data_IF_608289196333
#
_entry.id   IF_608289196333
#
_cell.length_a   1.000
_cell.length_b   1.000
_cell.length_c   1.000
_cell.angle_alpha   90.00
_cell.angle_beta   90.00
_cell.angle_gamma   90.00
#
_symmetry.space_group_name_H-M   'P 1'
#
loop_
_entity.id
_entity.type
_entity.pdbx_description
1 polymer ?
#
# COMPACT_ATOMS: atom_id res chain seq x y z
N UNK A 1 7.95 45.77 -77.93
CA UNK A 1 8.61 44.94 -77.19
C UNK A 1 7.18 44.60 -76.53
N UNK A 2 6.22 43.10 -76.59
CA UNK A 2 4.74 42.85 -75.77
C UNK A 2 5.36 42.98 -74.25
N UNK A 3 4.32 42.90 -73.09
CA UNK A 3 4.51 42.77 -71.94
C UNK A 3 4.33 40.92 -71.79
N UNK A 4 5.28 40.14 -71.37
CA UNK A 4 4.90 38.70 -70.43
C UNK A 4 3.60 38.67 -69.75
N UNK A 5 2.97 37.47 -70.49
CA UNK A 5 1.90 37.33 -69.18
C UNK A 5 2.37 36.09 -68.51
N UNK A 6 2.34 36.78 -67.32
CA UNK A 6 2.35 36.07 -65.89
C UNK A 6 1.12 35.18 -65.81
N UNK A 7 1.06 33.69 -66.31
CA UNK A 7 0.17 32.79 -65.83
C UNK A 7 0.16 32.28 -64.55
N UNK A 8 -0.26 32.99 -63.70
CA UNK A 8 -0.62 32.26 -62.36
C UNK A 8 -1.59 30.85 -62.49
N UNK A 9 -0.41 29.98 -61.95
CA UNK A 9 -1.05 28.77 -61.66
C UNK A 9 -1.97 28.81 -60.20
N UNK A 10 -2.80 28.45 -60.05
CA UNK A 10 -3.54 28.50 -58.82
C UNK A 10 -3.76 26.73 -58.25
N UNK A 11 -2.36 26.11 -57.67
CA UNK A 11 -2.35 24.91 -57.35
C UNK A 11 -3.37 24.92 -56.22
N UNK A 12 -4.60 23.94 -57.09
CA UNK A 12 -5.73 23.44 -55.85
C UNK A 12 -4.67 22.16 -54.82
N UNK A 13 -4.17 23.15 -53.45
CA UNK A 13 -3.88 22.00 -52.79
C UNK A 13 -4.78 21.63 -51.82
N UNK A 14 -5.20 20.08 -52.32
CA UNK A 14 -6.01 19.42 -51.47
C UNK A 14 -5.56 18.98 -49.92
N UNK A 15 -5.84 19.94 -48.95
CA UNK A 15 -5.34 19.06 -47.62
C UNK A 15 -6.27 17.87 -47.38
N UNK A 16 -5.47 16.72 -47.99
CA UNK A 16 -6.55 15.70 -47.02
C UNK A 16 -6.37 15.72 -45.32
N UNK A 17 -7.10 15.82 -44.56
CA UNK A 17 -7.34 15.34 -43.48
C UNK A 17 -7.41 13.95 -43.36
N UNK A 18 -6.32 13.52 -42.79
CA UNK A 18 -6.53 12.49 -42.22
C UNK A 18 -7.04 12.17 -41.26
N UNK A 19 -8.28 12.15 -40.75
CA UNK A 19 -8.88 11.22 -39.72
C UNK A 19 -8.02 10.45 -38.77
N UNK A 20 -7.80 10.27 -37.60
CA UNK A 20 -6.97 9.14 -37.02
C UNK A 20 -7.90 8.48 -36.68
N UNK A 21 -7.82 7.27 -37.38
CA UNK A 21 -8.48 5.96 -37.56
C UNK A 21 -8.87 5.36 -36.03
N UNK A 22 -9.33 5.68 -35.25
CA UNK A 22 -9.62 5.08 -34.03
C UNK A 22 -9.50 3.54 -34.49
N UNK A 23 -8.77 2.90 -33.51
CA UNK A 23 -8.53 1.58 -33.86
C UNK A 23 -9.45 0.71 -33.37
N UNK A 24 -10.43 0.39 -33.98
CA UNK A 24 -11.92 -0.47 -33.69
C UNK A 24 -11.04 -1.23 -32.40
N UNK A 25 -11.51 -1.35 -31.14
CA UNK A 25 -11.02 -1.98 -29.88
C UNK A 25 -12.16 -3.38 -29.93
N UNK A 26 -10.88 -4.33 -30.15
CA UNK A 26 -11.54 -6.05 -30.68
C UNK A 26 -12.95 -6.10 -29.99
N UNK A 27 -14.04 -6.75 -30.12
CA UNK A 27 -15.10 -7.11 -29.36
C UNK A 27 -14.50 -8.34 -27.86
N UNK A 28 -15.25 -7.58 -26.60
CA UNK A 28 -14.50 -8.39 -25.49
C UNK A 28 -15.04 -9.81 -26.16
N UNK A 29 -16.07 -10.38 -26.68
CA UNK A 29 -16.70 -12.08 -26.84
C UNK A 29 -15.23 -12.79 -27.32
N UNK A 30 -14.98 -12.00 -28.09
CA UNK A 30 -13.69 -13.14 -29.26
C UNK A 30 -12.41 -13.25 -27.95
N UNK A 31 -12.56 -13.04 -26.62
CA UNK A 31 -11.33 -13.07 -26.01
C UNK A 31 -11.93 -13.28 -24.32
N UNK A 32 -13.00 -13.41 -23.94
CA UNK A 32 -13.86 -14.54 -23.12
C UNK A 32 -13.73 -15.16 -23.15
N UNK A 33 -13.21 -16.74 -23.56
CA UNK A 33 -12.44 -17.96 -23.28
C UNK A 33 -10.75 -17.87 -22.84
N UNK A 34 -9.90 -16.41 -22.97
CA UNK A 34 -9.04 -16.43 -22.28
C UNK A 34 -8.84 -16.49 -20.59
N UNK A 35 -8.11 -17.32 -20.42
CA UNK A 35 -7.41 -17.15 -18.94
C UNK A 35 -6.20 -16.57 -18.83
N UNK A 36 -6.29 -15.64 -17.33
CA UNK A 36 -4.48 -15.31 -17.21
C UNK A 36 -3.99 -16.59 -16.35
N UNK A 37 -3.01 -17.14 -16.92
CA UNK A 37 -1.86 -18.39 -16.17
C UNK A 37 -0.62 -17.77 -15.86
N UNK A 38 -0.15 -17.97 -14.75
CA UNK A 38 1.11 -17.53 -14.75
C UNK A 38 2.15 -18.60 -15.21
N UNK A 39 2.97 -17.93 -15.72
CA UNK A 39 4.08 -18.60 -16.30
C UNK A 39 5.68 -18.99 -15.88
N UNK A 40 5.45 -18.26 -14.73
CA UNK A 40 6.79 -17.77 -13.77
C UNK A 40 7.77 -16.78 -14.03
N UNK A 41 8.66 -16.84 -12.97
CA UNK A 41 9.04 -17.87 -12.43
C UNK A 41 8.37 -17.78 -11.24
N UNK A 42 8.20 -19.22 -10.90
CA UNK A 42 7.91 -19.57 -9.62
C UNK A 42 8.20 -19.61 -8.34
N UNK A 43 9.10 -18.21 -8.17
CA UNK A 43 10.04 -18.15 -7.18
C UNK A 43 9.39 -16.44 -6.59
N UNK A 44 9.47 -15.77 -5.66
CA UNK A 44 8.41 -14.87 -4.93
C UNK A 44 9.68 -14.12 -5.18
N UNK A 45 9.28 -12.40 -5.16
CA UNK A 45 10.36 -11.08 -5.28
C UNK A 45 10.28 -10.93 -3.98
N UNK A 46 10.40 -9.32 -3.93
CA UNK A 46 10.62 -8.71 -2.47
C UNK A 46 9.22 -8.54 -1.97
N UNK A 47 9.11 -8.99 -0.35
CA UNK A 47 8.27 -9.16 0.40
C UNK A 47 9.01 -8.08 1.66
N UNK A 48 7.58 -7.60 2.07
CA UNK A 48 8.07 -7.00 3.44
C UNK A 48 6.67 -6.54 4.70
N UNK A 49 5.86 -7.75 4.25
CA UNK A 49 4.87 -7.58 5.34
C UNK A 49 4.37 -9.76 4.82
N UNK A 50 4.31 -9.93 6.49
CA UNK A 50 4.22 -11.44 6.77
C UNK A 50 3.20 -11.85 7.83
N UNK A 51 2.05 -12.65 7.91
CA UNK A 51 1.45 -13.14 8.83
C UNK A 51 0.99 -14.91 8.88
N UNK A 52 0.77 -14.68 9.94
CA UNK A 52 0.60 -16.56 10.31
C UNK A 52 -0.81 -16.25 10.47
N UNK A 53 -1.59 -17.49 10.60
CA UNK A 53 -2.99 -17.45 11.39
C UNK A 53 -2.65 -18.58 12.56
N UNK A 54 -3.55 -17.28 13.70
CA UNK A 54 -2.96 -17.57 15.35
C UNK A 54 -3.72 -19.22 15.28
N UNK A 55 -4.40 -19.72 14.59
CA UNK A 55 -5.09 -21.32 14.98
C UNK A 55 -4.78 -22.31 13.51
N UNK A 56 -3.95 -22.17 12.38
CA UNK A 56 -3.57 -23.00 12.07
C UNK A 56 -1.87 -22.71 11.48
N UNK A 57 -1.08 -23.74 11.51
CA UNK A 57 0.25 -23.39 11.69
C UNK A 57 1.04 -23.57 10.45
N UNK A 58 -0.28 -23.98 9.62
CA UNK A 58 0.25 -24.24 7.94
C UNK A 58 0.04 -23.12 7.00
N UNK A 59 -1.05 -22.25 8.27
CA UNK A 59 -1.60 -20.72 7.08
C UNK A 59 -0.55 -19.92 7.38
N UNK A 60 -0.47 -19.01 6.05
CA UNK A 60 0.36 -17.97 6.43
C UNK A 60 0.51 -17.14 4.97
N UNK A 61 0.30 -15.93 5.27
CA UNK A 61 0.14 -14.79 4.13
C UNK A 61 1.67 -13.89 4.19
N UNK A 62 1.84 -13.23 2.89
CA UNK A 62 2.88 -12.50 2.21
C UNK A 62 2.06 -11.30 1.26
N UNK A 63 2.75 -10.27 1.97
CA UNK A 63 2.47 -9.14 0.92
C UNK A 63 3.74 -8.73 0.14
N UNK A 64 3.42 -8.77 -0.92
CA UNK A 64 4.71 -8.78 -2.18
C UNK A 64 5.12 -7.04 -2.51
N UNK A 65 5.93 -6.34 -2.81
CA UNK A 65 6.05 -5.09 -3.07
C UNK A 65 5.83 -5.77 -4.64
N UNK A 66 5.03 -4.82 -5.08
CA UNK A 66 4.16 -4.98 -6.73
C UNK A 66 3.71 -6.34 -6.77
N UNK A 67 3.55 -6.85 -5.99
CA UNK A 67 2.54 -8.49 -6.18
C UNK A 67 1.30 -8.97 -5.22
N UNK A 68 0.69 -8.22 -5.03
CA UNK A 68 -0.08 -8.27 -3.93
C UNK A 68 -0.29 -9.10 -3.40
N UNK A 69 -1.47 -9.82 -2.14
CA UNK A 69 -1.74 -10.71 -1.48
C UNK A 69 -1.39 -12.08 -1.50
N UNK A 70 -0.26 -12.90 -1.11
CA UNK A 70 -0.69 -14.26 -1.35
C UNK A 70 -0.85 -15.12 0.14
N UNK A 71 -1.39 -16.04 -0.06
CA UNK A 71 -1.68 -16.98 1.01
C UNK A 71 -1.20 -18.45 0.67
N UNK A 72 -0.76 -19.51 1.64
CA UNK A 72 -0.64 -20.49 1.78
C UNK A 72 -1.20 -21.70 2.91
N UNK A 73 -1.43 -22.44 2.61
CA UNK A 73 -2.09 -23.44 3.76
C UNK A 73 -1.54 -24.92 3.77
N UNK A 74 -0.07 -24.86 3.20
CA UNK A 74 0.63 -26.20 3.33
C UNK A 74 2.46 -25.69 3.60
N UNK A 75 2.08 -24.85 4.83
CA UNK A 75 3.46 -23.94 4.88
C UNK A 75 4.59 -23.58 4.14
N UNK A 76 3.51 -22.81 2.79
CA UNK A 76 4.61 -22.40 1.98
C UNK A 76 5.09 -23.15 0.87
N UNK A 77 4.69 -24.48 1.10
CA UNK A 77 5.04 -25.00 -0.62
C UNK A 77 4.15 -24.85 -1.73
N UNK A 78 2.64 -24.04 -1.59
CA UNK A 78 2.11 -23.60 -2.26
C UNK A 78 1.64 -22.34 -2.41
N UNK A 79 1.13 -21.49 -2.78
CA UNK A 79 1.33 -20.14 -2.45
C UNK A 79 0.12 -19.55 -3.65
N UNK A 80 -0.90 -19.03 -3.55
CA UNK A 80 -1.82 -18.72 -4.48
C UNK A 80 -2.50 -17.00 -3.54
N UNK A 81 -2.50 -16.07 -4.87
CA UNK A 81 -2.83 -14.85 -5.11
C UNK A 81 -4.47 -14.33 -4.98
N UNK A 82 -4.25 -14.16 -3.49
CA UNK A 82 -5.76 -13.49 -2.80
C UNK A 82 -6.44 -11.88 -3.31
N UNK A 83 -5.27 -11.04 -4.01
CA UNK A 83 -5.90 -9.70 -3.73
C UNK A 83 -5.52 -9.01 -5.29
N UNK A 84 -5.63 -10.15 -6.18
CA UNK A 84 -5.27 -9.24 -7.59
C UNK A 84 -6.64 -8.73 -8.23
N UNK A 85 -7.83 -8.57 -7.68
CA UNK A 85 -8.90 -7.67 -7.54
C UNK A 85 -8.85 -6.24 -7.14
N UNK A 86 -7.69 -6.26 -6.29
CA UNK A 86 -7.39 -4.77 -5.78
C UNK A 86 -6.68 -4.00 -6.77
N UNK A 87 -7.31 -2.57 -6.86
CA UNK A 87 -6.63 -1.84 -7.66
C UNK A 87 -4.64 -1.26 -7.15
N UNK A 88 -4.21 -2.68 -6.53
CA UNK A 88 -3.01 -1.80 -6.26
C UNK A 88 -2.38 -3.53 -5.63
N UNK A 89 -0.69 -3.42 -5.98
CA UNK A 89 -0.01 -4.58 -6.07
C UNK A 89 1.00 -4.14 -4.98
N UNK A 90 1.49 -3.23 -4.24
CA UNK A 90 2.39 -2.29 -3.55
C UNK A 90 1.54 -2.58 -2.04
N UNK A 91 2.14 -3.61 -1.21
CA UNK A 91 1.78 -4.53 -0.07
C UNK A 91 2.86 -3.56 1.28
N UNK A 92 2.80 -3.01 2.13
CA UNK A 92 3.45 -2.38 2.70
C UNK A 92 3.71 -2.87 4.49
N UNK A 93 1.90 -3.24 5.08
CA UNK A 93 1.95 -4.25 5.82
C UNK A 93 0.39 -5.08 6.09
N UNK A 94 0.52 -5.99 6.53
CA UNK A 94 -0.06 -7.63 6.57
C UNK A 94 -0.69 -7.37 8.04
N UNK A 95 -1.49 -8.13 8.54
CA UNK A 95 -1.98 -8.41 9.93
C UNK A 95 -3.00 -9.49 9.94
N UNK A 96 -2.78 -10.85 10.73
CA UNK A 96 -4.25 -11.13 11.15
C UNK A 96 -4.44 -11.03 12.16
N UNK A 97 -5.91 -10.71 12.48
CA UNK A 97 -6.28 -10.28 13.93
C UNK A 97 -6.07 -12.21 15.00
N UNK A 98 -5.67 -11.78 16.27
CA UNK A 98 -4.92 -13.24 16.87
C UNK A 98 -6.10 -13.55 17.74
N UNK A 99 -7.40 -12.75 17.70
CA UNK A 99 -8.66 -13.10 18.26
C UNK A 99 -9.34 -13.93 17.04
N UNK A 100 -9.35 -13.81 16.15
CA UNK A 100 -10.27 -13.99 14.87
C UNK A 100 -9.47 -14.31 13.30
N UNK A 101 -9.02 -15.04 12.99
CA UNK A 101 -8.09 -15.66 11.64
C UNK A 101 -8.97 -15.49 10.63
N UNK A 102 -10.40 -15.03 10.51
CA UNK A 102 -11.04 -14.86 9.52
C UNK A 102 -10.86 -12.96 9.02
N UNK A 103 -10.51 -12.36 10.16
CA UNK A 103 -10.22 -10.95 9.95
C UNK A 103 -8.74 -10.64 9.71
N UNK A 104 -8.78 -10.47 8.29
CA UNK A 104 -6.97 -10.08 7.53
C UNK A 104 -7.47 -8.23 7.33
N UNK A 105 -5.71 -7.57 7.81
CA UNK A 105 -6.39 -5.81 7.33
C UNK A 105 -4.57 -6.37 6.52
N UNK A 106 -5.00 -5.21 5.44
CA UNK A 106 -3.65 -4.96 4.96
C UNK A 106 -3.49 -3.77 4.14
N UNK A 107 -2.15 -3.32 4.85
CA UNK A 107 -1.96 -1.91 4.53
C UNK A 107 -1.17 -1.80 2.96
N UNK A 108 -1.32 -1.14 1.96
CA UNK A 108 -0.91 -0.80 0.73
C UNK A 108 0.55 -0.01 0.85
N UNK A 109 1.27 -0.30 0.20
CA UNK A 109 1.97 0.66 -0.37
C UNK A 109 3.67 0.64 0.62
N UNK A 110 4.10 -0.05 0.18
CA UNK A 110 5.87 -0.67 0.87
C UNK A 110 6.64 0.96 1.98
N UNK A 111 6.86 0.40 3.10
CA UNK A 111 7.56 1.74 3.44
C UNK A 111 8.91 1.08 3.26
N UNK A 112 9.50 0.49 2.65
CA UNK A 112 10.76 -0.12 3.05
C UNK A 112 11.40 0.65 1.59
N UNK A 113 11.93 2.16 1.57
CA UNK A 113 11.88 3.02 0.48
C UNK A 113 13.20 2.95 -0.12
N UNK A 114 13.20 2.37 -1.39
CA UNK A 114 14.79 1.94 -1.93
C UNK A 114 14.84 2.56 -3.26
N UNK A 115 15.35 1.97 -4.31
CA UNK A 115 15.74 2.36 -5.64
C UNK A 115 14.43 2.61 -6.59
N UNK A 116 13.29 2.09 -6.38
CA UNK A 116 11.93 2.27 -6.60
C UNK A 116 11.27 1.75 -5.64
N UNK A 117 9.84 2.88 -5.59
CA UNK A 117 8.39 2.43 -4.57
C UNK A 117 7.55 2.85 -5.10
N UNK A 118 6.60 1.76 -4.90
CA UNK A 118 5.27 2.36 -5.20
C UNK A 118 4.60 2.62 -4.07
N UNK A 119 3.38 3.85 -4.51
CA UNK A 119 2.37 4.27 -3.80
C UNK A 119 1.19 3.17 -3.66
N UNK A 120 0.78 3.03 -2.12
CA UNK A 120 -0.49 2.86 -1.36
C UNK A 120 -1.85 3.21 -2.27
N UNK A 121 -2.84 2.71 -1.67
CA UNK A 121 -4.34 3.23 -1.68
C UNK A 121 -4.93 3.28 -0.40
N UNK A 122 -4.13 2.95 0.73
CA UNK A 122 -4.87 2.83 1.83
C UNK A 122 -5.06 1.42 2.22
N UNK A 123 -6.16 0.97 3.13
CA UNK A 123 -6.11 0.05 4.33
C UNK A 123 -7.53 -0.62 3.40
N UNK A 124 -6.68 -2.17 3.39
CA UNK A 124 -8.10 -3.00 3.20
C UNK A 124 -8.47 -4.11 4.21
N UNK A 125 -9.47 -4.58 4.60
CA UNK A 125 -10.02 -5.64 5.59
C UNK A 125 -10.76 -6.38 4.97
N UNK A 126 -10.55 -8.21 4.95
CA UNK A 126 -11.32 -8.77 4.79
C UNK A 126 -11.93 -9.61 6.03
N UNK A 127 -13.18 -10.16 5.84
CA UNK A 127 -13.87 -10.73 6.98
C UNK A 127 -13.80 -12.21 6.67
N UNK A 128 -13.21 -12.77 5.23
CA UNK A 128 -13.48 -13.84 5.21
C UNK A 128 -12.06 -14.88 4.91
N UNK A 129 -10.88 -14.54 5.97
CA UNK A 129 -9.35 -15.05 5.55
C UNK A 129 -9.07 -14.78 3.96
N UNK A 130 -9.37 -13.67 3.56
CA UNK A 130 -8.37 -12.96 2.10
C UNK A 130 -9.39 -13.19 1.04
N UNK A 131 -10.89 -13.97 0.87
CA UNK A 131 -11.42 -14.35 -0.22
C UNK A 131 -11.77 -13.06 -0.66
N UNK A 132 -12.45 -12.54 0.23
CA UNK A 132 -12.95 -10.67 -0.38
C UNK A 132 -12.59 -9.65 0.45
N UNK A 133 -12.32 -8.68 -0.36
CA UNK A 133 -11.74 -7.38 0.48
C UNK A 133 -12.47 -6.40 0.35
N UNK A 134 -12.25 -5.29 1.28
CA UNK A 134 -13.14 -3.69 1.32
C UNK A 134 -11.87 -2.46 2.01
N UNK A 135 -12.53 -1.54 0.96
CA UNK A 135 -11.36 -0.68 1.20
C UNK A 135 -11.59 0.03 2.55
N UNK A 136 -10.70 0.14 3.60
CA UNK A 136 -11.08 0.76 4.94
C UNK A 136 -10.52 2.18 5.20
N UNK A 137 -10.75 2.62 4.40
CA UNK A 137 -10.48 4.02 4.99
C UNK A 137 -8.26 4.31 4.66
N UNK A 138 -7.93 5.31 5.20
CA UNK A 138 -6.46 5.98 4.83
C UNK A 138 -6.12 5.93 3.17
N UNK A 139 -6.74 6.22 2.28
CA UNK A 139 -6.69 6.32 0.75
C UNK A 139 -5.47 7.58 0.85
N UNK A 140 -5.36 8.44 1.41
CA UNK A 140 -3.95 9.36 1.01
C UNK A 140 -2.84 8.90 1.53
N UNK A 141 -2.63 8.06 2.39
CA UNK A 141 -1.45 7.57 3.25
C UNK A 141 -0.23 7.49 2.72
N UNK A 142 -0.66 6.58 1.15
CA UNK A 142 0.36 5.92 0.35
C UNK A 142 1.35 5.30 0.71
N UNK A 143 1.87 5.09 1.63
CA UNK A 143 2.47 4.26 2.62
C UNK A 143 2.28 3.86 4.06
N UNK A 144 1.83 2.70 3.98
CA UNK A 144 1.32 1.91 5.35
C UNK A 144 2.57 1.28 5.67
N UNK A 145 3.37 1.27 7.09
CA UNK A 145 4.77 0.68 7.15
C UNK A 145 4.55 -0.37 8.32
N UNK A 146 3.36 -0.39 9.00
CA UNK A 146 2.71 -1.53 10.43
C UNK A 146 1.41 -1.29 10.54
N UNK A 147 0.54 -2.70 11.13
CA UNK A 147 -0.56 -3.00 11.69
C UNK A 147 -0.60 -3.37 12.73
N UNK A 148 -1.08 -2.93 13.92
CA UNK A 148 -1.33 -4.07 15.13
C UNK A 148 -2.97 -3.78 15.19
N UNK A 149 -2.92 -5.02 15.40
CA UNK A 149 -4.63 -5.74 15.97
C UNK A 149 -4.32 -5.97 16.95
N UNK A 150 -5.66 -5.32 18.01
CA UNK A 150 -6.02 -5.79 19.62
C UNK A 150 -6.17 -6.94 19.49
N UNK A 151 -5.01 -7.77 20.56
CA UNK A 151 -5.55 -9.47 20.60
C UNK A 151 -6.79 -9.52 21.34
N UNK A 152 -7.37 -8.92 22.11
CA UNK A 152 -9.11 -8.66 22.53
C UNK A 152 -9.63 -8.55 21.70
N UNK A 153 -9.65 -7.90 20.57
CA UNK A 153 -11.03 -7.31 19.80
C UNK A 153 -10.17 -7.18 18.22
N UNK A 154 -10.76 -7.68 17.44
CA UNK A 154 -10.31 -7.52 15.96
C UNK A 154 -10.60 -6.32 15.20
N UNK A 155 -11.72 -5.48 15.91
CA UNK A 155 -12.11 -4.31 15.36
C UNK A 155 -11.23 -3.06 15.97
N UNK A 156 -10.58 -2.95 17.24
CA UNK A 156 -9.16 -2.35 17.40
C UNK A 156 -7.98 -2.66 17.01
N UNK A 157 -8.06 -1.35 15.95
CA UNK A 157 -6.57 -1.34 15.06
C UNK A 157 -5.68 -0.08 15.02
N UNK A 158 -4.56 -0.19 15.12
CA UNK A 158 -3.19 0.60 15.33
C UNK A 158 -2.51 0.77 13.90
N UNK A 159 -2.26 1.60 13.26
CA UNK A 159 -1.60 1.78 11.82
C UNK A 159 -0.43 2.86 12.28
N UNK A 160 0.60 2.36 11.67
CA UNK A 160 1.84 3.05 11.08
C UNK A 160 1.68 3.48 9.70
N UNK A 161 1.49 4.60 9.91
CA UNK A 161 1.46 5.39 8.37
C UNK A 161 2.60 6.65 8.42
N UNK A 162 3.84 6.04 7.09
CA UNK A 162 4.96 7.01 6.74
C UNK A 162 4.46 8.06 5.92
N UNK A 163 3.24 8.10 5.35
CA UNK A 163 2.92 9.12 4.30
C UNK A 163 3.30 8.59 3.24
N UNK A 164 3.02 9.92 1.94
CA UNK A 164 4.02 10.40 0.89
C UNK A 164 5.38 10.05 0.80
N UNK A 165 5.61 9.31 -0.28
CA UNK A 165 7.55 9.00 0.08
C UNK A 165 8.37 10.21 -0.71
N UNK A 166 7.18 10.94 -1.49
CA UNK A 166 8.09 12.01 -2.34
C UNK A 166 8.20 13.50 -1.43
N UNK A 167 7.04 13.69 -0.46
CA UNK A 167 6.64 15.39 -0.25
C UNK A 167 5.83 15.21 1.05
N UNK A 168 5.92 16.54 1.49
CA UNK A 168 4.93 16.86 2.76
C UNK A 168 3.58 16.34 2.35
N UNK A 169 2.97 15.68 3.47
CA UNK A 169 1.63 15.32 3.63
C UNK A 169 1.32 14.81 4.87
N UNK A 170 -0.26 15.37 5.33
CA UNK A 170 -0.57 15.40 6.66
C UNK A 170 -0.87 14.00 6.52
N UNK A 171 -0.70 13.26 6.49
CA UNK A 171 -1.77 11.40 6.64
C UNK A 171 0.04 10.86 6.97
N UNK A 172 0.32 11.26 7.98
CA UNK A 172 1.34 10.56 8.45
C UNK A 172 1.06 10.57 9.99
N UNK A 173 2.06 9.58 10.51
CA UNK A 173 1.50 9.07 11.96
C UNK A 173 1.02 7.78 12.36
N UNK A 174 0.16 7.91 13.41
CA UNK A 174 -0.27 6.43 14.27
C UNK A 174 -2.07 6.77 13.89
N UNK A 175 -2.52 5.71 13.39
CA UNK A 175 -4.28 6.09 13.15
C UNK A 175 -4.25 4.95 14.05
N UNK A 176 -5.86 5.02 14.47
CA UNK A 176 -6.58 3.87 15.56
C UNK A 176 -7.53 4.12 15.28
N UNK A 177 -8.08 2.74 14.59
CA UNK A 177 -9.44 2.59 14.64
C UNK A 177 -10.04 1.85 15.78
N UNK A 178 -11.25 1.74 16.20
CA UNK A 178 -12.04 0.99 17.43
C UNK A 178 -13.37 0.60 16.59
N UNK A 179 -13.68 0.94 15.14
CA UNK A 179 -14.68 0.06 14.52
C UNK A 179 -14.35 -1.03 13.40
N UNK A 180 -13.01 -1.89 13.44
CA UNK A 180 -12.45 -2.44 12.32
C UNK A 180 -12.18 -1.82 11.09
N UNK A 181 -11.76 -0.50 11.50
CA UNK A 181 -11.49 0.47 9.99
C UNK A 181 -12.47 1.48 9.37
N UNK A 182 -13.69 1.07 9.95
CA UNK A 182 -14.60 2.47 9.01
C UNK A 182 -14.26 3.69 9.53
N UNK A 183 -13.83 4.30 10.52
CA UNK A 183 -13.34 5.00 10.87
C UNK A 183 -11.41 5.23 11.49
N UNK A 184 -11.16 6.34 11.62
CA UNK A 184 -10.03 6.16 12.08
C UNK A 184 -9.23 8.05 12.90
N UNK A 185 -9.07 7.24 13.72
CA UNK A 185 -8.14 8.81 14.98
C UNK A 185 -6.78 8.65 14.58
N UNK A 186 -7.15 9.59 14.27
CA UNK A 186 -5.15 10.16 14.10
C UNK A 186 -3.92 10.47 15.76
N UNK A 187 -3.74 9.64 16.11
CA UNK A 187 -3.85 9.56 17.90
C UNK A 187 -1.95 10.43 18.24
N UNK A 188 -1.04 10.16 17.23
CA UNK A 188 0.48 10.64 16.94
C UNK A 188 0.80 10.98 15.58
N UNK A 189 1.15 12.32 15.94
CA UNK A 189 1.68 13.58 14.69
C UNK A 189 2.24 14.27 15.03
N UNK A 190 3.52 14.53 14.52
CA UNK A 190 4.49 15.42 14.64
C UNK A 190 4.72 16.47 13.55
N UNK A 191 4.49 16.60 12.32
CA UNK A 191 4.41 17.18 11.03
C UNK A 191 4.42 16.83 9.99
N UNK A 192 4.34 16.86 9.20
CA UNK A 192 4.06 16.85 7.47
C UNK A 192 5.25 16.06 6.90
N UNK A 193 6.55 15.68 7.52
CA UNK A 193 7.63 15.24 7.47
C UNK A 193 8.25 14.15 7.93
N UNK A 194 7.32 13.59 9.20
CA UNK A 194 7.82 12.61 9.98
C UNK A 194 6.37 12.21 9.95
N UNK A 195 6.81 10.63 9.85
CA UNK A 195 5.73 9.04 9.70
C UNK A 195 5.94 8.77 11.25
N UNK A 196 5.26 7.92 10.87
CA UNK A 196 5.34 6.18 11.91
C UNK A 196 5.85 5.65 11.26
N UNK A 197 6.89 4.43 11.11
CA UNK A 197 7.94 3.37 11.05
C UNK A 197 7.35 2.31 11.44
N UNK A 198 7.24 1.88 12.24
CA UNK A 198 6.86 0.70 13.37
C UNK A 198 6.18 0.90 14.94
N UNK A 199 5.68 -0.19 15.43
CA UNK A 199 4.42 -0.33 16.13
C UNK A 199 5.10 -1.90 16.81
N UNK A 200 4.52 -2.26 17.93
CA UNK A 200 5.00 -2.96 18.90
C UNK A 200 3.81 -3.16 20.34
N UNK A 201 3.77 -3.77 20.46
CA UNK A 201 2.85 -4.42 21.43
C UNK A 201 3.81 -4.81 22.77
N UNK A 202 3.67 -4.54 23.99
CA UNK A 202 4.27 -5.15 25.05
C UNK A 202 3.69 -6.52 25.10
N UNK A 203 4.53 -7.56 25.30
CA UNK A 203 3.66 -8.66 25.31
C UNK A 203 3.33 -9.16 26.60
N UNK A 204 1.68 -9.53 26.60
CA UNK A 204 1.14 -9.66 27.55
C UNK A 204 0.60 -8.31 27.95
N UNK A 205 0.33 -7.27 27.41
CA UNK A 205 -0.03 -6.23 27.89
C UNK A 205 -0.26 -4.84 26.73
N UNK A 206 -1.68 -5.30 25.63
CA UNK A 206 -1.42 -4.44 24.70
C UNK A 206 -1.89 -2.93 24.92
N UNK A 207 -2.00 -2.66 26.30
CA UNK A 207 -2.48 -1.11 26.62
C UNK A 207 -1.29 -0.61 26.62
N UNK A 208 0.12 -1.03 26.57
CA UNK A 208 1.40 -0.42 26.67
C UNK A 208 1.76 -1.22 24.63
N UNK A 209 2.14 0.28 24.10
CA UNK A 209 2.26 0.31 22.76
C UNK A 209 3.55 1.40 22.55
N UNK A 210 4.33 0.73 21.81
CA UNK A 210 5.79 1.84 21.45
C UNK A 210 5.25 1.95 20.36
N UNK A 211 5.91 3.17 19.70
CA UNK A 211 5.59 3.65 17.98
C UNK A 211 7.21 4.04 17.81
N UNK A 212 7.68 3.97 16.70
CA UNK A 212 9.03 4.65 16.11
C UNK A 212 8.71 5.27 15.24
N UNK A 213 9.04 7.18 15.01
CA UNK A 213 8.43 7.73 13.84
C UNK A 213 9.86 8.14 13.52
N UNK A 214 9.86 8.31 12.13
CA UNK A 214 10.71 8.77 11.23
C UNK A 214 10.75 9.65 10.35
N UNK A 215 11.56 10.65 10.53
CA UNK A 215 11.90 11.90 9.44
C UNK A 215 12.39 11.31 8.27
N UNK A 216 11.76 11.23 7.28
CA UNK A 216 12.20 10.68 6.10
C UNK A 216 11.41 11.47 4.40
N UNK A 217 12.11 11.42 4.05
CA UNK A 217 11.58 11.57 2.28
C UNK A 217 12.77 10.71 1.43
N UNK A 218 12.40 9.91 -0.12
CA UNK A 218 13.26 9.55 -0.88
C UNK A 218 13.01 11.02 -1.78
N UNK A 219 14.54 11.37 -2.06
CA UNK A 219 14.86 12.26 -3.29
C UNK A 219 15.17 11.42 -4.55
N UNK A 220 15.22 12.30 -5.36
CA UNK A 220 14.90 11.31 -6.75
C UNK A 220 16.75 11.00 -7.36
N UNK A 221 18.00 11.55 -6.69
CA UNK A 221 19.28 11.38 -6.71
C UNK A 221 20.00 10.21 -5.79
N UNK A 222 18.65 10.13 -4.59
CA UNK A 222 19.59 8.56 -4.44
C UNK A 222 18.83 7.29 -4.20
N UNK A 223 19.90 5.66 -4.25
CA UNK A 223 19.15 4.53 -3.98
C UNK A 223 18.20 4.51 -2.51
N UNK A 224 19.01 5.26 -1.24
CA UNK A 224 18.38 5.26 -0.18
C UNK A 224 17.73 6.69 0.45
N UNK A 225 16.85 6.49 1.14
CA UNK A 225 16.13 8.23 1.49
C UNK A 225 17.50 8.12 3.03
N UNK A 226 17.39 9.23 3.43
CA UNK A 226 18.16 9.23 4.96
C UNK A 226 17.70 8.91 5.92
N UNK A 227 18.73 7.77 6.62
CA UNK A 227 18.35 7.37 7.65
C UNK A 227 17.79 7.97 8.89
N UNK A 228 18.52 9.09 8.83
CA UNK A 228 18.00 10.01 10.31
C UNK A 228 17.04 11.10 9.65
N UNK A 229 16.28 12.03 10.78
CA UNK A 229 15.79 13.27 10.57
C UNK A 229 15.54 13.79 12.34
N UNK A 230 15.50 15.34 11.96
CA UNK A 230 15.44 15.45 13.84
C UNK A 230 13.87 15.42 14.39
N UNK A 231 12.85 15.05 13.56
CA UNK A 231 11.62 14.92 13.40
C UNK A 231 11.24 13.23 14.30
N UNK A 232 12.24 12.31 14.10
CA UNK A 232 12.17 10.64 14.54
C UNK A 232 12.18 10.74 15.97
N UNK A 233 11.67 9.90 16.38
CA UNK A 233 11.51 9.53 18.06
C UNK A 233 11.03 8.31 18.45
N UNK A 234 11.10 8.09 19.51
CA UNK A 234 10.53 6.60 20.04
C UNK A 234 9.25 7.51 20.90
N UNK A 235 8.27 6.77 21.09
CA UNK A 235 6.89 7.06 21.93
C UNK A 235 6.88 5.71 22.41
N UNK A 236 6.11 6.24 23.32
CA UNK A 236 4.97 4.88 24.65
C UNK A 236 3.92 5.59 24.54
N UNK A 237 2.84 4.64 24.48
CA UNK A 237 1.37 5.17 24.82
C UNK A 237 1.31 3.80 26.11
N UNK A 238 0.17 3.91 27.24
CA UNK A 238 -0.10 3.39 28.34
C UNK A 238 -1.37 3.31 28.28
N UNK A 239 -2.41 3.35 27.12
CA UNK A 239 -3.64 3.14 27.01
C UNK A 239 -4.19 2.93 25.63
N UNK A 240 -3.23 1.78 24.65
CA UNK A 240 -3.61 1.03 23.48
C UNK A 240 -3.78 1.59 22.58
N UNK A 241 -2.76 3.03 22.78
CA UNK A 241 -2.51 3.83 21.67
C UNK A 241 -3.52 4.96 21.79
N UNK A 242 -4.22 5.20 22.72
CA UNK A 242 -5.10 6.44 22.50
C UNK A 242 -3.94 7.98 22.48
N UNK A 243 -3.24 7.81 23.51
CA UNK A 243 -2.59 9.03 23.68
C UNK A 243 -0.88 8.42 24.12
N UNK A 244 0.31 9.51 23.82
CA UNK A 244 1.33 9.21 23.45
C UNK A 244 2.59 9.82 24.69
N UNK A 245 3.61 9.51 25.08
CA UNK A 245 4.38 10.48 25.32
C UNK A 245 5.57 10.17 24.42
N UNK A 246 7.01 10.64 24.54
CA UNK A 246 7.62 10.86 24.15
C UNK A 246 8.71 9.89 24.85
N UNK A 247 9.83 8.99 24.32
CA UNK A 247 10.83 8.66 25.33
C UNK A 247 11.98 9.47 24.86
N UNK A 248 12.68 9.83 26.02
CA UNK A 248 13.45 10.89 26.02
C UNK A 248 14.52 9.86 27.15
N UNK A 249 16.03 10.20 26.83
CA UNK A 249 16.95 9.12 27.19
C UNK A 249 17.78 10.28 28.13
#
# INVERSE_FOLDING_TARGET
MPPKLIRALCGATVLFAVAPSIAATPDPSLYGALKWRSIGPFRGGRVLAVAGAPDDRLHFYFGAVNGGVWETRDAGRTWTPIFDEAPVGSIGALAVAPSNARIVYVGTGEADMRSDIAQGVGMFRSADSGKSWTASGLSDTQQIARILVDPRNPDTVLVAALGHPYGPNAERGVFRSSDGGKSWAKTLFKDADTGAIALAYKPGDPDIVYAALWQTRRPPWSVYPPSNGPGSGLYKSLDGGRTWKAING
#
